data_IF_927395055053
#
_entry.id   IF_927395055053
#
_cell.length_a   1.000
_cell.length_b   1.000
_cell.length_c   1.000
_cell.angle_alpha   90.00
_cell.angle_beta   90.00
_cell.angle_gamma   90.00
#
_symmetry.space_group_name_H-M   'P 1'
#
loop_
_entity.id
_entity.type
_entity.pdbx_description
1 polymer ?
#
# COMPACT_ATOMS: atom_id res chain seq x y z
N UNK A 1 11.36 7.52 -4.88
CA UNK A 1 9.77 9.06 -4.20
C UNK A 1 10.94 9.37 -3.46
N UNK A 2 10.17 10.62 -3.54
CA UNK A 2 10.46 12.07 -2.64
C UNK A 2 9.33 12.33 -1.37
N UNK A 3 8.44 11.44 -1.25
CA UNK A 3 7.50 11.87 -0.29
C UNK A 3 6.10 11.00 -0.04
N UNK A 4 5.70 10.64 0.97
CA UNK A 4 4.86 9.33 1.05
C UNK A 4 3.73 9.90 2.05
N UNK A 5 2.96 10.01 1.90
CA UNK A 5 1.30 10.34 2.56
C UNK A 5 0.70 8.97 2.85
N UNK A 6 1.12 9.04 4.58
CA UNK A 6 0.31 7.47 4.81
C UNK A 6 -0.74 8.07 5.35
N UNK A 7 -2.25 6.59 5.19
CA UNK A 7 -2.80 6.70 6.37
C UNK A 7 -3.19 6.85 7.46
N UNK A 8 -4.19 7.40 8.18
CA UNK A 8 -4.32 7.07 9.70
C UNK A 8 -4.03 5.82 10.08
N UNK A 9 -3.77 5.40 11.29
CA UNK A 9 -4.14 4.06 12.31
C UNK A 9 -5.47 4.22 12.60
N UNK A 10 -5.86 3.46 12.81
CA UNK A 10 -7.72 3.37 13.24
C UNK A 10 -8.89 3.85 12.37
N UNK A 11 -8.30 4.35 11.13
CA UNK A 11 -9.03 4.62 10.16
C UNK A 11 -9.25 3.38 9.03
N UNK A 12 -10.79 3.85 9.20
CA UNK A 12 -11.65 2.40 8.10
C UNK A 12 -11.50 2.56 6.81
N UNK A 13 -11.36 1.81 5.85
CA UNK A 13 -11.17 1.93 4.02
C UNK A 13 -11.90 0.97 3.76
N UNK A 14 -12.47 1.27 2.76
CA UNK A 14 -13.41 -0.11 1.40
C UNK A 14 -11.80 -0.34 0.94
N UNK A 15 -12.13 -1.64 0.29
CA UNK A 15 -11.76 -2.13 -1.23
C UNK A 15 -11.94 -1.08 -2.28
N UNK A 16 -10.46 -0.90 -2.98
CA UNK A 16 -10.41 0.11 -3.98
C UNK A 16 -10.46 1.82 -3.40
N UNK A 17 -10.56 2.16 -1.95
CA UNK A 17 -10.89 3.76 -1.93
C UNK A 17 -8.96 3.91 -1.81
N UNK A 18 -8.85 4.96 -2.35
CA UNK A 18 -7.52 5.76 -1.92
C UNK A 18 -7.56 6.17 -0.64
N UNK A 19 -6.30 5.51 -0.39
CA UNK A 19 -5.90 5.65 1.16
C UNK A 19 -4.59 6.16 1.78
N UNK A 20 -3.37 6.09 0.52
CA UNK A 20 -1.73 6.41 0.85
C UNK A 20 -2.04 7.32 -0.92
N UNK A 21 -0.78 8.06 -0.77
CA UNK A 21 -0.03 8.96 -1.98
C UNK A 21 0.80 9.03 -2.06
N UNK A 22 1.92 8.37 -3.08
CA UNK A 22 3.29 8.21 -3.36
C UNK A 22 3.93 9.46 -4.15
N UNK A 23 5.00 10.43 -4.14
CA UNK A 23 5.28 11.04 -4.61
C UNK A 23 6.07 11.43 -5.28
N UNK A 24 6.34 11.31 -6.50
CA UNK A 24 8.18 11.80 -7.08
C UNK A 24 8.60 13.06 -7.54
N UNK A 25 9.55 13.03 -8.19
CA UNK A 25 9.94 14.67 -8.73
C UNK A 25 9.44 15.10 -9.88
N UNK A 26 8.77 13.67 -10.44
CA UNK A 26 7.81 13.83 -11.73
C UNK A 26 6.78 13.62 -11.37
N UNK A 27 5.60 12.59 -10.38
CA UNK A 27 4.50 12.72 -10.44
C UNK A 27 4.04 12.18 -9.14
N UNK A 28 2.76 12.17 -9.06
CA UNK A 28 1.95 11.66 -7.43
C UNK A 28 1.23 10.34 -7.75
N UNK A 29 0.97 9.56 -7.31
CA UNK A 29 0.32 8.47 -7.41
C UNK A 29 -0.40 8.25 -6.39
N UNK A 30 -1.51 7.71 -6.21
CA UNK A 30 -2.86 7.50 -5.54
C UNK A 30 -2.53 5.47 -4.72
N UNK A 31 -2.76 5.57 -4.12
CA UNK A 31 -2.34 4.15 -3.47
C UNK A 31 -3.86 3.58 -2.65
N UNK A 32 -4.39 2.68 -3.77
CA UNK A 32 -5.79 1.81 -3.41
C UNK A 32 -5.66 0.84 -2.21
N UNK A 33 -6.30 0.77 -1.25
CA UNK A 33 -6.57 -0.43 -0.43
C UNK A 33 -7.49 -1.61 -0.85
N UNK A 34 -6.56 -2.48 -1.32
CA UNK A 34 -6.72 -3.59 -1.62
C UNK A 34 -7.98 -4.71 -1.27
N UNK A 35 -8.04 -4.18 -0.08
CA UNK A 35 -8.99 -5.04 0.47
C UNK A 35 -9.86 -3.73 1.44
N UNK A 36 -11.14 -4.61 2.13
CA UNK A 36 -11.99 -3.20 2.87
C UNK A 36 -11.38 -4.12 4.89
N UNK A 37 -10.94 -2.78 5.52
CA UNK A 37 -10.94 -2.98 6.73
C UNK A 37 -10.58 -2.18 7.63
N UNK A 38 -10.01 -2.34 8.97
CA UNK A 38 -9.04 -1.31 9.49
C UNK A 38 -7.96 -0.66 9.57
N UNK A 39 -7.31 0.05 9.64
CA UNK A 39 -5.33 0.17 9.16
C UNK A 39 -5.43 0.17 10.72
N UNK A 40 -4.34 -0.87 11.06
CA UNK A 40 -3.83 -0.95 12.74
C UNK A 40 -2.49 -0.22 13.34
N UNK A 41 -1.34 -0.25 11.73
CA UNK A 41 -0.41 0.28 12.29
C UNK A 41 0.48 1.08 10.44
N UNK A 42 1.29 1.91 10.82
CA UNK A 42 1.50 2.93 9.96
C UNK A 42 3.03 2.64 9.68
N UNK A 43 3.95 2.81 8.54
CA UNK A 43 5.46 2.61 8.75
C UNK A 43 6.07 4.24 8.67
N UNK A 44 6.00 4.99 9.88
CA UNK A 44 6.04 5.91 10.04
C UNK A 44 7.88 6.14 9.69
N UNK A 45 8.59 5.42 9.61
CA UNK A 45 10.03 5.31 8.64
C UNK A 45 10.19 5.28 7.59
N UNK A 46 8.87 5.07 6.74
CA UNK A 46 8.98 5.35 5.44
C UNK A 46 8.61 6.86 4.79
N UNK A 47 7.43 7.48 5.81
CA UNK A 47 7.52 9.17 5.29
C UNK A 47 9.01 10.16 6.00
N UNK A 48 9.64 9.44 6.66
CA UNK A 48 11.16 10.08 7.14
C UNK A 48 12.07 9.94 6.25
N UNK A 49 11.84 8.34 5.65
CA UNK A 49 12.65 7.90 4.32
C UNK A 49 12.26 7.32 3.34
N UNK A 50 11.46 8.12 2.45
CA UNK A 50 10.68 7.98 1.62
C UNK A 50 11.68 6.81 0.07
N UNK A 51 13.17 6.87 0.48
CA UNK A 51 14.44 5.98 -0.95
C UNK A 51 13.40 4.37 -0.52
N UNK A 52 13.42 3.82 0.84
CA UNK A 52 12.56 2.83 1.45
C UNK A 52 12.20 2.16 0.12
N UNK A 53 10.85 2.99 0.09
CA UNK A 53 9.46 2.37 -1.37
C UNK A 53 10.56 2.40 -2.68
N UNK A 54 11.86 2.64 -3.04
CA UNK A 54 12.73 2.10 -4.16
C UNK A 54 13.43 0.84 -3.30
N UNK A 55 14.04 0.97 -2.41
CA UNK A 55 15.04 0.23 -2.33
C UNK A 55 14.99 -1.12 -1.62
N UNK A 56 13.71 -1.23 -0.56
CA UNK A 56 13.28 -2.29 -0.08
C UNK A 56 11.51 -2.24 0.10
N UNK A 57 11.31 -2.37 -0.63
CA UNK A 57 9.35 -2.11 -1.11
C UNK A 57 8.59 -3.53 0.16
N UNK A 58 9.71 -4.37 -0.25
CA UNK A 58 8.61 -4.92 1.12
C UNK A 58 9.11 -5.53 2.00
N UNK A 59 10.17 -5.22 2.45
CA UNK A 59 10.60 -4.99 4.38
C UNK A 59 10.69 -3.70 4.21
N UNK A 60 11.26 -2.95 4.12
CA UNK A 60 11.48 -1.69 4.93
C UNK A 60 10.42 -0.50 4.75
N UNK A 61 9.76 -0.99 3.17
CA UNK A 61 9.18 -0.26 2.32
C UNK A 61 7.45 -0.03 2.57
N UNK A 62 6.83 -1.17 3.28
CA UNK A 62 5.90 -1.40 3.30
C UNK A 62 4.63 -0.13 4.04
N UNK A 63 3.67 0.35 3.80
CA UNK A 63 2.96 1.61 3.82
C UNK A 63 2.28 1.78 5.05
N UNK A 64 1.29 0.46 5.08
CA UNK A 64 0.41 0.24 6.73
C UNK A 64 0.15 -1.68 6.62
N UNK A 65 -0.40 -1.47 7.61
CA UNK A 65 -1.25 -3.23 8.09
C UNK A 65 -2.75 -3.00 8.47
N UNK A 66 -3.24 -3.55 7.78
CA UNK A 66 -4.45 -3.47 7.53
C UNK A 66 -5.19 -5.05 8.26
N UNK A 67 -6.14 -4.61 9.06
CA UNK A 67 -7.24 -5.87 9.91
C UNK A 67 -8.31 -5.99 8.64
N UNK A 68 -8.50 -7.03 8.20
CA UNK A 68 -9.51 -7.77 7.33
C UNK A 68 -10.76 -7.28 7.77
N UNK A 69 -11.87 -6.80 7.16
CA UNK A 69 -13.15 -6.26 7.58
C UNK A 69 -14.19 -7.92 6.99
N UNK A 70 -13.52 -8.48 5.75
CA UNK A 70 -13.95 -9.36 4.72
C UNK A 70 -12.67 -10.15 4.24
N UNK A 71 -12.59 -11.26 4.94
CA UNK A 71 -11.45 -12.17 4.45
C UNK A 71 -11.82 -13.06 3.04
N UNK A 72 -13.23 -12.90 2.36
CA UNK A 72 -13.48 -13.29 1.03
C UNK A 72 -12.74 -12.77 -0.22
N UNK A 73 -12.41 -10.95 0.48
CA UNK A 73 -12.20 -9.76 -0.79
C UNK A 73 -10.45 -10.91 -0.99
N UNK A 74 -10.10 -11.29 -0.55
CA UNK A 74 -8.78 -11.90 -0.68
C UNK A 74 -8.98 -12.99 -2.09
N UNK A 75 -9.63 -13.57 -2.02
CA UNK A 75 -9.98 -14.54 -3.26
C UNK A 75 -10.25 -14.05 -4.86
N UNK A 76 -10.35 -12.36 -4.58
CA UNK A 76 -10.72 -11.55 -5.91
C UNK A 76 -9.14 -10.68 -6.23
N UNK A 77 -7.68 -11.33 -5.15
CA UNK A 77 -6.21 -10.75 -5.41
C UNK A 77 -5.65 -11.83 -6.70
N UNK A 78 -4.84 -11.14 -6.95
CA UNK A 78 -3.63 -11.74 -7.95
C UNK A 78 -2.63 -12.62 -6.64
N UNK A 79 -2.43 -13.85 -7.10
CA UNK A 79 -1.37 -14.25 -6.15
C UNK A 79 -0.07 -13.76 -7.37
N UNK A 80 1.38 -14.49 -6.51
CA UNK A 80 2.37 -13.94 -7.12
C UNK A 80 2.60 -14.27 -8.74
N UNK A 81 2.28 -15.26 -9.40
CA UNK A 81 2.24 -15.99 -10.40
C UNK A 81 1.73 -15.20 -11.75
N UNK A 82 0.65 -14.85 -11.20
CA UNK A 82 -0.91 -14.38 -11.73
C UNK A 82 -0.02 -12.73 -12.11
N UNK A 83 -0.08 -12.14 -11.20
CA UNK A 83 0.84 -10.84 -10.75
C UNK A 83 2.19 -10.57 -11.85
N UNK A 84 3.21 -11.59 -11.35
CA UNK A 84 4.24 -11.56 -12.28
C UNK A 84 3.94 -11.73 -13.82
N UNK A 85 2.91 -12.11 -14.49
CA UNK A 85 2.76 -12.51 -15.67
C UNK A 85 1.99 -11.64 -16.36
N UNK A 86 0.95 -11.12 -15.20
CA UNK A 86 0.25 -9.61 -15.99
C UNK A 86 1.01 -8.72 -16.14
N UNK A 87 2.75 -8.23 -15.44
CA UNK A 87 3.36 -7.10 -15.90
C UNK A 87 4.58 -7.42 -17.08
N UNK A 88 3.67 -8.58 -17.91
CA UNK A 88 4.97 -8.99 -18.78
C UNK A 88 6.01 -9.73 -18.73
N UNK A 89 6.64 -10.44 -17.37
CA UNK A 89 7.06 -11.71 -17.13
C UNK A 89 8.84 -11.19 -16.60
#
# INVERSE_FOLDING_TARGET
VVFVELPEAGRKVKAGEACAVVESVKTASDIYSPVSGEIIEINKPVADNPALVNTDPYQGGWFYKIKLGNPAELSALMGPDQYKAQIGG
#
